data_IF_894629067384
#
_entry.id   IF_894629067384
#
_cell.length_a   1.000
_cell.length_b   1.000
_cell.length_c   1.000
_cell.angle_alpha   90.00
_cell.angle_beta   90.00
_cell.angle_gamma   90.00
#
_symmetry.space_group_name_H-M   'P 1'
#
loop_
_entity.id
_entity.type
_entity.pdbx_description
1 polymer ?
#
# COMPACT_ATOMS: atom_id res chain seq x y z
N UNK A 1 -7.19 25.08 -24.91
CA UNK A 1 -7.36 24.84 -23.54
C UNK A 1 -5.87 24.29 -23.26
N UNK A 2 -5.23 25.15 -22.42
CA UNK A 2 -3.62 25.05 -22.20
C UNK A 2 -3.59 23.28 -21.49
N UNK A 3 -2.52 22.70 -21.95
CA UNK A 3 -2.62 21.82 -21.06
C UNK A 3 -2.22 21.66 -20.44
N UNK A 4 -2.59 21.14 -19.34
CA UNK A 4 -2.38 20.94 -18.01
C UNK A 4 -1.41 20.33 -17.58
N UNK A 5 0.09 21.06 -16.64
CA UNK A 5 1.59 19.83 -16.67
C UNK A 5 0.50 18.82 -15.59
N UNK A 6 1.69 17.59 -15.59
CA UNK A 6 1.32 16.44 -14.51
C UNK A 6 2.35 16.83 -13.67
N UNK A 7 2.03 16.28 -12.34
CA UNK A 7 2.90 16.37 -11.22
C UNK A 7 2.67 15.02 -10.86
N UNK A 8 3.93 13.99 -12.12
CA UNK A 8 3.19 12.29 -11.14
C UNK A 8 4.63 12.44 -10.07
N UNK A 9 3.62 11.65 -8.81
CA UNK A 9 4.11 11.38 -7.88
C UNK A 9 5.03 9.96 -7.87
N UNK A 10 6.01 9.84 -7.49
CA UNK A 10 6.65 8.54 -7.93
C UNK A 10 6.33 7.07 -6.27
N UNK A 11 4.74 7.20 -6.18
CA UNK A 11 4.63 5.99 -4.89
C UNK A 11 3.19 5.37 -5.98
N UNK A 12 3.16 4.28 -5.77
CA UNK A 12 2.67 2.98 -6.30
C UNK A 12 1.53 2.81 -5.22
N UNK A 13 0.13 2.15 -5.64
CA UNK A 13 -0.76 1.95 -4.23
C UNK A 13 -0.84 0.68 -3.53
N UNK A 14 0.40 0.04 -3.48
CA UNK A 14 0.45 -0.94 -2.18
C UNK A 14 0.85 -0.65 -1.33
N UNK A 15 1.21 0.56 -0.87
CA UNK A 15 1.53 1.07 0.58
C UNK A 15 0.56 2.34 0.27
N UNK A 16 -0.47 2.30 -0.13
CA UNK A 16 -0.49 3.68 -0.55
C UNK A 16 -1.84 4.00 1.14
N UNK A 17 -2.03 4.96 0.81
CA UNK A 17 -3.71 5.41 2.02
C UNK A 17 -5.05 5.00 1.27
N UNK A 18 -5.54 4.31 2.09
CA UNK A 18 -7.40 3.63 1.89
C UNK A 18 -8.34 4.71 1.84
N UNK A 19 -8.95 5.00 0.77
CA UNK A 19 -9.93 6.24 0.39
C UNK A 19 -11.18 5.38 0.91
N UNK A 20 -12.09 6.84 1.67
CA UNK A 20 -13.04 6.85 2.27
C UNK A 20 -14.51 7.21 0.85
N UNK A 21 -15.62 6.56 1.55
CA UNK A 21 -16.74 6.57 0.76
C UNK A 21 -17.21 5.83 -0.29
N UNK A 22 -15.98 5.13 -0.93
CA UNK A 22 -16.10 4.20 -1.99
C UNK A 22 -17.54 3.60 -2.63
N UNK A 23 -18.34 3.30 -1.08
CA UNK A 23 -19.65 2.60 -1.22
C UNK A 23 -20.32 3.73 -1.94
N UNK A 24 -20.14 5.12 -2.09
CA UNK A 24 -21.06 5.71 -2.72
C UNK A 24 -19.89 5.83 -4.34
N UNK A 25 -19.28 5.72 -4.81
CA UNK A 25 -18.42 5.67 -6.01
C UNK A 25 -18.46 4.22 -6.40
N UNK A 26 -19.12 3.91 -6.17
CA UNK A 26 -19.05 1.68 -6.47
C UNK A 26 -18.47 1.59 -7.83
N UNK A 27 -20.30 2.74 -8.53
CA UNK A 27 -20.28 2.31 -10.32
C UNK A 27 -18.52 2.97 -10.98
N UNK A 28 -18.44 3.98 -10.96
CA UNK A 28 -17.02 4.47 -10.85
C UNK A 28 -16.12 3.72 -10.58
N UNK A 29 -15.76 3.05 -9.72
CA UNK A 29 -14.82 1.94 -9.05
C UNK A 29 -14.88 1.20 -10.18
N UNK A 30 -15.96 0.19 -10.91
CA UNK A 30 -16.20 -1.03 -11.47
C UNK A 30 -15.78 -0.38 -12.62
N UNK A 31 -16.21 0.48 -13.34
CA UNK A 31 -15.88 0.64 -14.66
C UNK A 31 -14.40 0.99 -15.00
N UNK A 32 -13.86 1.32 -14.00
CA UNK A 32 -12.05 1.54 -14.22
C UNK A 32 -11.50 0.08 -14.12
N UNK A 33 -12.03 -1.58 -13.59
CA UNK A 33 -11.82 -1.97 -13.80
C UNK A 33 -11.52 -3.23 -15.03
N UNK A 34 -10.20 -3.70 -15.17
CA UNK A 34 -10.35 -4.42 -16.17
C UNK A 34 -11.38 -5.69 -16.76
N UNK A 35 -12.08 -6.26 -15.56
CA UNK A 35 -12.98 -6.77 -15.28
C UNK A 35 -13.83 -6.82 -14.47
N UNK A 36 -15.00 -7.66 -14.36
CA UNK A 36 -15.96 -7.45 -12.95
C UNK A 36 -15.34 -8.47 -12.21
N UNK A 37 -15.74 -8.40 -10.82
CA UNK A 37 -15.06 -9.78 -10.11
C UNK A 37 -16.57 -10.63 -10.26
N UNK A 38 -16.09 -12.17 -9.71
CA UNK A 38 -16.61 -13.03 -10.00
C UNK A 38 -16.68 -13.79 -8.87
N UNK A 39 -18.03 -14.50 -8.26
CA UNK A 39 -17.40 -15.64 -6.72
C UNK A 39 -16.16 -16.23 -7.28
N UNK A 40 -15.48 -16.26 -5.81
CA UNK A 40 -14.01 -17.35 -5.86
C UNK A 40 -12.89 -16.37 -7.32
N UNK A 41 -13.29 -15.07 -7.64
CA UNK A 41 -12.36 -14.36 -8.78
C UNK A 41 -12.42 -13.16 -8.58
N UNK A 42 -11.86 -12.79 -7.53
CA UNK A 42 -11.17 -11.58 -7.47
C UNK A 42 -10.50 -10.95 -8.59
N UNK A 43 -10.52 -9.26 -8.26
CA UNK A 43 -9.70 -8.37 -9.52
C UNK A 43 -9.09 -7.15 -8.57
N UNK A 44 -7.47 -7.42 -9.00
CA UNK A 44 -6.68 -6.84 -8.65
C UNK A 44 -6.36 -5.72 -9.86
N UNK A 45 -6.21 -4.28 -9.62
CA UNK A 45 -5.86 -3.57 -10.88
C UNK A 45 -4.96 -2.01 -9.86
N UNK A 46 -4.20 -2.14 -10.32
CA UNK A 46 -3.49 -0.31 -10.07
C UNK A 46 -3.63 0.63 -11.44
N UNK A 47 -4.19 1.33 -11.45
CA UNK A 47 -4.93 2.35 -12.24
C UNK A 47 -4.09 4.04 -12.18
N UNK A 48 -3.56 4.72 -13.21
CA UNK A 48 -3.22 6.28 -13.00
C UNK A 48 -4.59 6.91 -12.40
N UNK A 49 -4.52 7.86 -11.52
CA UNK A 49 -5.88 8.45 -10.81
C UNK A 49 -4.81 9.65 -10.60
N UNK A 50 -6.02 11.18 -10.84
CA UNK A 50 -5.43 12.43 -10.17
C UNK A 50 -6.61 12.79 -8.99
N UNK A 51 -5.24 13.21 -8.30
CA UNK A 51 -5.32 14.19 -6.48
C UNK A 51 -5.74 15.37 -6.47
N UNK A 52 -7.28 15.22 -6.27
CA UNK A 52 -7.88 17.12 -7.08
C UNK A 52 -8.58 17.19 -5.73
N UNK A 53 -8.09 19.02 -5.00
CA UNK A 53 -8.60 19.03 -3.86
C UNK A 53 -9.98 20.12 -4.48
N UNK A 54 -10.99 19.78 -3.27
CA UNK A 54 -12.15 20.67 -3.71
C UNK A 54 -12.51 22.04 -2.82
N UNK A 55 -12.09 22.63 -3.04
CA UNK A 55 -12.67 23.83 -2.04
C UNK A 55 -13.53 24.24 -2.12
N UNK A 56 -13.97 23.89 -2.48
CA UNK A 56 -15.96 24.58 -2.82
C UNK A 56 -16.83 23.07 -2.07
N UNK A 57 -16.20 22.05 -1.86
CA UNK A 57 -17.06 20.58 -1.52
C UNK A 57 -17.82 21.45 0.06
N UNK A 58 -19.35 21.10 0.04
CA UNK A 58 -20.26 21.90 0.84
C UNK A 58 -20.13 21.06 2.73
N UNK A 59 -19.02 19.62 2.38
CA UNK A 59 -19.26 18.83 3.74
C UNK A 59 -17.73 19.32 4.22
N UNK A 60 -16.89 19.77 3.34
CA UNK A 60 -15.26 19.76 3.75
C UNK A 60 -14.22 20.74 3.02
N UNK A 61 -13.99 21.97 3.52
CA UNK A 61 -13.59 22.78 2.59
C UNK A 61 -11.90 22.51 2.46
N UNK A 62 -11.56 21.21 3.01
CA UNK A 62 -10.39 20.56 2.56
C UNK A 62 -9.90 19.07 2.07
N UNK A 63 -11.43 18.87 1.41
CA UNK A 63 -11.78 17.63 0.68
C UNK A 63 -10.78 17.68 -0.32
N UNK A 64 -10.28 16.05 -0.44
CA UNK A 64 -9.38 15.82 -1.85
C UNK A 64 -9.91 14.59 -1.94
N UNK A 65 -10.48 14.79 -3.25
CA UNK A 65 -10.96 13.69 -4.36
C UNK A 65 -9.83 13.06 -4.84
N UNK A 66 -10.09 11.67 -5.14
CA UNK A 66 -8.98 11.13 -6.25
C UNK A 66 -9.70 10.46 -6.96
N UNK A 67 -9.48 10.80 -8.47
CA UNK A 67 -10.25 10.83 -9.44
C UNK A 67 -9.34 9.72 -10.29
N UNK A 68 -10.32 8.60 -11.58
CA UNK A 68 -9.91 7.94 -12.38
C UNK A 68 -10.99 8.29 -13.73
N UNK A 69 -9.85 8.77 -14.79
CA UNK A 69 -10.43 9.19 -15.87
C UNK A 69 -11.88 9.90 -15.52
N UNK A 70 -11.43 10.96 -14.99
CA UNK A 70 -11.95 12.40 -14.68
C UNK A 70 -13.30 12.07 -14.06
N UNK A 71 -13.73 10.52 -13.12
CA UNK A 71 -14.90 10.52 -12.02
C UNK A 71 -14.07 10.53 -10.28
N UNK A 72 -14.86 10.72 -9.43
CA UNK A 72 -14.39 10.68 -8.40
C UNK A 72 -14.39 9.04 -8.08
N UNK A 73 -13.68 8.82 -7.40
CA UNK A 73 -13.73 7.21 -7.20
C UNK A 73 -13.48 6.91 -5.34
N UNK A 74 -13.33 7.84 -4.67
CA UNK A 74 -13.07 8.18 -3.19
C UNK A 74 -12.66 9.43 -2.97
N UNK A 75 -12.56 9.69 -1.79
CA UNK A 75 -11.79 10.56 -1.00
C UNK A 75 -10.72 10.40 -0.29
N UNK A 76 -9.62 11.20 0.43
CA UNK A 76 -9.00 11.05 1.70
C UNK A 76 -10.19 11.06 3.04
N UNK A 77 -9.67 10.72 3.49
CA UNK A 77 -10.46 11.06 4.85
C UNK A 77 -10.46 11.89 5.38
N UNK A 78 -11.58 12.75 6.19
CA UNK A 78 -10.98 13.97 7.08
C UNK A 78 -9.81 14.52 7.39
N UNK A 79 -9.30 13.38 8.25
CA UNK A 79 -7.93 13.50 8.74
C UNK A 79 -6.77 13.85 7.89
N UNK A 80 -7.14 12.93 6.99
CA UNK A 80 -5.87 12.94 6.14
C UNK A 80 -5.71 14.07 4.94
N UNK A 81 -7.16 14.34 4.55
CA UNK A 81 -7.71 15.59 4.33
C UNK A 81 -7.17 16.68 4.60
N UNK A 82 -6.80 17.13 6.29
CA UNK A 82 -6.31 18.06 6.84
C UNK A 82 -4.85 18.65 6.50
N UNK A 83 -4.15 17.25 6.82
CA UNK A 83 -2.54 17.19 6.04
C UNK A 83 -2.40 17.47 4.61
N UNK A 84 -3.10 16.50 3.67
CA UNK A 84 -2.92 16.36 2.49
C UNK A 84 -3.36 17.93 1.60
N UNK A 85 -4.28 18.46 2.06
CA UNK A 85 -4.64 19.61 1.24
C UNK A 85 -3.93 20.65 0.63
N UNK A 86 -3.11 20.97 1.74
CA UNK A 86 -2.18 22.35 1.29
C UNK A 86 -1.02 21.66 0.31
N UNK A 87 -0.59 20.66 0.50
CA UNK A 87 0.55 20.11 -0.21
C UNK A 87 -0.31 20.23 -1.83
N UNK A 88 -1.12 19.64 -1.76
CA UNK A 88 -2.37 18.91 -2.79
C UNK A 88 -2.28 20.49 -3.65
N UNK A 89 -3.22 21.88 -2.84
CA UNK A 89 -3.19 22.87 -3.46
C UNK A 89 -2.49 23.31 -4.15
N UNK A 90 -1.16 23.59 -3.53
CA UNK A 90 -0.10 23.76 -4.15
C UNK A 90 0.66 23.48 -5.11
N UNK A 91 0.07 22.27 -5.38
CA UNK A 91 0.31 21.31 -7.12
C UNK A 91 -0.50 21.96 -8.12
N UNK A 92 -1.71 22.34 -7.55
CA UNK A 92 -2.55 23.25 -8.48
C UNK A 92 -2.70 24.41 -8.52
N UNK A 93 -2.32 25.30 -7.70
CA UNK A 93 -1.61 26.47 -7.90
C UNK A 93 -0.34 27.28 -8.65
N UNK A 94 -0.08 25.95 -9.07
CA UNK A 94 1.32 26.08 -9.94
C UNK A 94 1.12 25.76 -11.20
N UNK A 95 -0.03 25.39 -11.60
CA UNK A 95 -1.04 25.05 -12.72
C UNK A 95 -0.73 23.39 -13.11
N UNK A 96 -0.71 22.32 -12.54
CA UNK A 96 -0.14 21.36 -12.54
C UNK A 96 -1.46 20.17 -11.59
N UNK A 97 -1.64 19.10 -12.30
CA UNK A 97 -2.54 18.33 -11.90
C UNK A 97 -1.35 16.80 -11.21
N UNK A 98 -1.80 17.02 -10.09
CA UNK A 98 -1.34 15.95 -9.17
C UNK A 98 -1.62 14.51 -9.72
N UNK A 99 -0.69 13.49 -10.10
CA UNK A 99 -1.08 12.36 -10.96
C UNK A 99 -0.39 11.35 -10.05
N UNK A 100 -1.07 10.12 -9.61
CA UNK A 100 -0.47 9.12 -8.69
C UNK A 100 -0.81 7.47 -9.30
N UNK A 101 -0.76 6.57 -9.09
CA UNK A 101 -1.87 5.39 -8.61
C UNK A 101 -2.07 4.97 -7.78
N UNK A 102 -3.71 4.39 -8.45
CA UNK A 102 -4.44 3.46 -7.32
C UNK A 102 -4.36 2.27 -7.47
N UNK A 103 -3.88 1.54 -6.11
CA UNK A 103 -4.50 -0.19 -6.47
C UNK A 103 -6.17 -0.44 -5.93
N UNK A 104 -6.75 -0.98 -6.83
CA UNK A 104 -8.12 -1.29 -6.61
C UNK A 104 -8.11 -2.89 -6.34
N UNK A 105 -8.99 -3.28 -5.65
CA UNK A 105 -9.23 -4.74 -4.93
C UNK A 105 -10.50 -4.84 -5.02
N UNK A 106 -11.50 -5.63 -5.60
CA UNK A 106 -12.73 -6.29 -5.69
C UNK A 106 -12.68 -7.93 -5.58
N UNK A 107 -13.90 -8.38 -5.06
CA UNK A 107 -14.26 -9.09 -4.69
C UNK A 107 -15.64 -9.03 -4.52
N UNK A 108 -16.08 -10.40 -4.72
CA UNK A 108 -17.76 -11.03 -4.40
C UNK A 108 -17.66 -11.45 -2.77
N UNK A 109 -18.27 -10.78 -2.23
CA UNK A 109 -18.61 -11.51 -0.69
C UNK A 109 -19.65 -11.83 -0.56
N UNK A 110 -20.05 -12.44 0.59
CA UNK A 110 -20.79 -13.70 1.09
C UNK A 110 -22.30 -13.06 0.44
N UNK A 111 -22.92 -11.83 0.42
CA UNK A 111 -24.02 -11.33 0.18
C UNK A 111 -24.17 -11.40 -1.81
N UNK A 112 -23.42 -11.73 -2.48
CA UNK A 112 -23.33 -11.93 -3.98
C UNK A 112 -22.88 -10.24 -4.56
N UNK A 113 -22.63 -9.24 -3.53
CA UNK A 113 -22.58 -8.03 -4.15
C UNK A 113 -20.93 -7.80 -4.18
N UNK A 114 -20.37 -6.97 -5.04
CA UNK A 114 -19.10 -6.76 -5.46
C UNK A 114 -18.62 -5.69 -4.09
N UNK A 115 -17.45 -6.13 -3.18
CA UNK A 115 -16.95 -4.96 -2.16
C UNK A 115 -15.62 -4.64 -2.83
N UNK A 116 -15.53 -3.53 -2.31
CA UNK A 116 -14.44 -2.86 -3.14
C UNK A 116 -12.99 -2.18 -1.59
N UNK A 117 -11.80 -2.11 -2.34
CA UNK A 117 -10.58 -1.44 -1.70
C UNK A 117 -10.13 -1.27 -2.35
N UNK A 118 -9.77 0.49 -2.55
CA UNK A 118 -8.88 1.50 -3.06
C UNK A 118 -7.93 2.00 -2.19
N UNK A 119 -6.68 1.75 -2.30
CA UNK A 119 -5.68 2.26 -1.82
C UNK A 119 -4.67 3.06 -2.61
N UNK A 120 -5.09 4.50 -2.72
CA UNK A 120 -4.14 5.41 -3.52
C UNK A 120 -2.20 5.65 -3.19
N UNK A 121 -1.76 5.53 -3.86
CA UNK A 121 0.02 5.94 -3.76
C UNK A 121 0.24 7.17 -3.26
N UNK A 122 0.23 7.83 -1.86
CA UNK A 122 0.40 8.88 -2.01
C UNK A 122 1.69 8.53 -0.68
N UNK A 123 3.00 9.49 -0.90
CA UNK A 123 3.81 9.52 0.58
C UNK A 123 3.31 10.78 1.45
N UNK A 124 4.43 10.39 2.75
CA UNK A 124 3.63 11.16 3.58
C UNK A 124 3.49 12.81 3.05
N UNK A 125 2.62 13.79 3.66
CA UNK A 125 2.33 14.60 3.20
C UNK A 125 3.55 16.10 3.00
N UNK A 126 4.51 15.95 4.10
CA UNK A 126 5.97 16.35 3.77
C UNK A 126 6.66 16.29 2.47
N UNK A 127 6.56 14.76 2.22
CA UNK A 127 7.62 14.20 0.96
C UNK A 127 6.30 14.55 -0.11
N UNK A 128 5.67 15.14 -0.33
CA UNK A 128 4.50 15.27 -1.61
C UNK A 128 5.29 15.95 -2.42
N UNK A 129 5.39 17.25 -2.23
CA UNK A 129 6.78 17.81 -2.78
C UNK A 129 8.16 18.28 -2.29
N UNK A 130 8.41 18.59 -3.74
CA UNK A 130 10.79 18.60 -2.89
C UNK A 130 10.55 19.95 -2.00
N UNK A 131 11.63 19.68 -1.59
CA UNK A 131 12.30 20.81 -0.46
C UNK A 131 12.82 21.73 -1.17
N UNK A 132 13.57 21.90 -2.21
CA UNK A 132 14.26 22.46 -3.26
C UNK A 132 13.34 22.99 -4.53
N UNK A 133 13.47 24.17 -4.96
CA UNK A 133 12.73 24.92 -6.13
C UNK A 133 13.83 25.41 -7.46
N UNK A 134 15.09 25.86 -7.01
CA UNK A 134 15.79 26.00 -7.98
C UNK A 134 16.34 25.45 -8.66
N UNK A 135 15.70 24.31 -9.08
CA UNK A 135 15.72 23.35 -10.94
C UNK A 135 15.64 24.50 -11.87
N UNK A 136 16.24 23.89 -12.85
CA UNK A 136 15.88 24.73 -14.18
C UNK A 136 14.38 24.49 -14.45
N UNK A 137 13.71 25.64 -15.45
CA UNK A 137 12.51 25.51 -16.11
C UNK A 137 12.21 24.21 -17.20
N UNK A 138 13.29 23.93 -17.61
CA UNK A 138 13.69 22.97 -18.90
C UNK A 138 13.94 21.64 -18.01
N UNK A 139 13.39 21.40 -16.58
CA UNK A 139 13.72 19.97 -15.91
C UNK A 139 12.63 18.90 -16.34
N UNK A 140 13.35 17.89 -17.03
CA UNK A 140 12.11 16.75 -17.48
C UNK A 140 12.38 15.40 -16.07
N UNK A 141 11.79 15.47 -15.26
CA UNK A 141 11.57 14.47 -13.81
C UNK A 141 11.56 12.90 -14.51
N UNK A 142 12.53 11.76 -13.80
CA UNK A 142 12.47 10.74 -14.23
C UNK A 142 11.61 9.99 -13.88
N UNK A 143 10.70 8.88 -14.59
CA UNK A 143 9.86 8.11 -13.18
C UNK A 143 10.85 7.70 -12.29
N UNK A 144 10.17 6.82 -11.03
CA UNK A 144 11.27 6.14 -10.60
C UNK A 144 11.73 4.70 -10.87
N UNK A 145 13.04 4.99 -10.74
CA UNK A 145 13.65 3.80 -10.94
C UNK A 145 13.40 2.75 -9.97
N UNK A 146 13.74 1.03 -10.85
CA UNK A 146 13.52 -0.37 -9.45
C UNK A 146 14.38 0.12 -8.18
N UNK A 147 15.68 0.58 -7.84
CA UNK A 147 16.55 0.46 -7.04
C UNK A 147 17.37 1.94 -6.96
N UNK A 148 17.48 2.20 -5.86
CA UNK A 148 17.88 3.80 -5.28
C UNK A 148 19.44 3.66 -5.22
N UNK A 149 20.08 4.54 -5.32
CA UNK A 149 21.25 4.95 -5.90
C UNK A 149 22.07 6.01 -5.19
N UNK A 150 23.09 5.55 -4.61
CA UNK A 150 24.29 6.39 -4.02
C UNK A 150 24.88 7.35 -4.60
N UNK A 151 24.72 8.84 -4.13
CA UNK A 151 25.62 9.74 -4.61
C UNK A 151 26.69 10.19 -4.22
N UNK A 152 27.94 10.00 -4.62
CA UNK A 152 29.67 10.16 -3.98
C UNK A 152 29.83 11.57 -4.28
N UNK A 153 31.20 11.67 -3.14
CA UNK A 153 31.63 12.82 -2.76
C UNK A 153 30.35 14.24 -2.37
N UNK A 154 29.48 13.75 -1.40
CA UNK A 154 29.16 14.89 -0.78
C UNK A 154 29.84 15.51 0.13
N UNK A 155 30.47 14.57 0.61
CA UNK A 155 31.63 15.36 2.12
C UNK A 155 31.99 16.65 1.03
N UNK A 156 32.31 16.89 -0.22
CA UNK A 156 33.17 17.77 -0.93
C UNK A 156 31.97 19.29 -0.67
N UNK A 157 30.34 18.72 -0.94
CA UNK A 157 29.51 20.02 -1.33
C UNK A 157 28.52 19.88 0.49
N UNK A 158 29.05 19.81 1.87
CA UNK A 158 28.14 19.71 3.10
C UNK A 158 27.73 21.08 3.12
N UNK A 159 28.53 22.41 2.75
CA UNK A 159 27.55 23.75 3.52
C UNK A 159 26.44 23.27 2.82
N UNK A 160 26.80 23.25 1.30
CA UNK A 160 25.27 23.73 0.60
C UNK A 160 24.17 23.01 0.22
N UNK A 161 24.79 21.51 0.79
CA UNK A 161 23.78 20.16 1.06
C UNK A 161 23.02 20.04 2.84
N UNK A 162 23.78 20.97 3.38
CA UNK A 162 23.00 21.11 4.85
C UNK A 162 21.92 21.97 5.04
N UNK A 163 22.27 23.21 4.03
CA UNK A 163 21.12 24.06 3.72
C UNK A 163 19.61 23.49 3.60
N UNK A 164 19.58 22.65 2.33
CA UNK A 164 18.24 21.78 2.70
C UNK A 164 18.12 20.04 3.76
N UNK A 165 18.56 20.24 4.77
CA UNK A 165 18.32 19.59 5.11
C UNK A 165 17.46 19.79 6.25
N UNK A 166 16.34 19.20 6.47
CA UNK A 166 15.32 19.48 6.93
C UNK A 166 15.31 19.36 8.57
N UNK A 167 14.70 19.14 9.54
CA UNK A 167 14.67 18.97 10.94
C UNK A 167 14.52 17.79 11.38
N UNK A 168 13.40 17.00 10.30
CA UNK A 168 13.34 15.99 10.57
C UNK A 168 14.53 15.25 10.07
N UNK A 169 15.60 15.87 9.79
CA UNK A 169 16.94 15.34 9.19
C UNK A 169 17.06 14.36 8.00
N UNK A 170 15.30 14.17 6.93
CA UNK A 170 15.48 13.39 5.66
C UNK A 170 14.32 14.33 5.27
N UNK A 171 14.41 14.60 4.07
CA UNK A 171 13.39 14.64 3.16
C UNK A 171 13.55 14.81 1.44
N UNK A 172 12.58 15.05 0.30
CA UNK A 172 13.01 15.28 -0.57
C UNK A 172 13.15 16.31 -1.42
N UNK A 173 13.94 15.75 -2.68
CA UNK A 173 14.49 16.82 -3.49
C UNK A 173 14.73 16.58 -4.58
N UNK A 174 14.38 17.36 -5.69
CA UNK A 174 14.57 17.15 -7.06
C UNK A 174 16.03 17.91 -7.68
N UNK A 175 16.42 17.05 -7.71
CA UNK A 175 18.27 17.09 -8.51
C UNK A 175 18.29 16.73 -9.62
N UNK A 176 18.91 17.19 -10.51
CA UNK A 176 19.16 17.12 -11.81
C UNK A 176 20.67 16.51 -12.09
N UNK A 177 20.56 15.83 -13.10
CA UNK A 177 21.66 14.84 -13.79
C UNK A 177 22.35 16.07 -14.90
N UNK A 178 23.58 15.94 -14.86
CA UNK A 178 24.44 16.15 -15.68
C UNK A 178 26.04 15.47 -16.24
N UNK A 179 25.66 16.00 -17.56
CA UNK A 179 27.16 14.84 -18.35
C UNK A 179 28.53 15.79 -17.56
N UNK A 180 29.48 14.56 -16.88
CA UNK A 180 30.53 15.51 -16.62
C UNK A 180 31.69 14.22 -17.05
N UNK A 181 32.77 15.09 -17.63
CA UNK A 181 34.47 14.40 -18.31
C UNK A 181 35.29 14.76 -17.18
N UNK A 182 36.05 13.91 -17.01
CA UNK A 182 37.15 14.00 -16.26
C UNK A 182 38.73 13.34 -16.54
N UNK A 183 39.79 13.98 -16.69
CA UNK A 183 40.66 13.48 -17.12
C UNK A 183 41.77 12.50 -15.87
N UNK A 184 41.85 11.28 -16.22
CA UNK A 184 42.25 10.62 -14.61
C UNK A 184 43.72 11.04 -15.43
N UNK A 185 44.62 10.90 -14.27
CA UNK A 185 45.98 10.46 -14.07
C UNK A 185 47.01 10.21 -15.25
N UNK A 186 46.56 9.21 -15.90
CA UNK A 186 46.64 8.21 -16.80
C UNK A 186 46.05 8.92 -17.99
N UNK A 187 45.95 9.69 -18.77
CA UNK A 187 45.17 10.37 -19.43
C UNK A 187 43.95 10.12 -20.12
N UNK A 188 42.90 8.59 -19.39
CA UNK A 188 42.15 8.63 -19.73
C UNK A 188 40.73 9.72 -19.42
N UNK A 189 39.89 9.94 -20.12
CA UNK A 189 38.84 10.43 -20.12
C UNK A 189 37.77 9.39 -19.20
N UNK A 190 37.49 10.02 -18.13
CA UNK A 190 36.23 9.33 -17.42
C UNK A 190 34.89 9.90 -17.68
N UNK A 191 34.33 9.77 -18.13
CA UNK A 191 32.43 10.08 -17.76
C UNK A 191 31.69 9.48 -16.90
N UNK A 192 31.39 10.45 -16.04
CA UNK A 192 30.45 10.46 -15.07
C UNK A 192 29.31 11.09 -15.31
N UNK A 193 28.30 11.40 -14.68
CA UNK A 193 27.06 12.16 -14.10
C UNK A 193 27.12 12.63 -13.05
N UNK A 194 27.21 13.86 -13.28
CA UNK A 194 27.16 14.97 -11.86
C UNK A 194 25.87 15.15 -11.29
N UNK A 195 25.62 15.31 -10.30
CA UNK A 195 24.58 15.56 -9.19
C UNK A 195 24.36 17.33 -9.16
N UNK A 196 23.72 17.27 -9.59
CA UNK A 196 23.50 19.44 -8.96
C UNK A 196 21.86 19.52 -8.33
N UNK A 197 21.89 20.17 -7.03
CA UNK A 197 20.66 20.65 -6.07
C UNK A 197 21.11 22.15 -6.57
N UNK A 198 19.76 22.63 -7.13
CA UNK A 198 19.92 24.12 -7.82
C UNK A 198 20.79 24.53 -8.07
N UNK A 199 21.12 23.88 -9.04
CA UNK A 199 22.45 24.44 -10.18
C UNK A 199 23.91 24.22 -9.32
N UNK A 200 23.65 24.00 -8.37
CA UNK A 200 25.42 23.43 -7.76
C UNK A 200 25.41 22.34 -7.76
N UNK A 201 26.80 21.64 -7.67
CA UNK A 201 27.10 20.39 -7.40
C UNK A 201 27.14 19.97 -6.02
N UNK A 202 26.45 19.16 -5.86
CA UNK A 202 26.13 17.77 -4.73
C UNK A 202 27.00 16.87 -4.30
N UNK A 203 27.54 16.14 -5.76
CA UNK A 203 28.51 15.29 -5.85
C UNK A 203 28.17 14.94 -7.44
N UNK A 204 28.58 13.35 -7.31
CA UNK A 204 28.65 12.50 -8.49
C UNK A 204 28.40 11.38 -8.55
N UNK A 205 27.56 10.38 -9.60
CA UNK A 205 27.56 9.06 -9.10
C UNK A 205 28.81 8.15 -10.04
N UNK A 206 28.46 7.04 -9.32
CA UNK A 206 29.76 6.19 -9.64
C UNK A 206 30.07 5.86 -11.42
N UNK A 207 31.55 5.45 -11.86
CA UNK A 207 31.19 5.16 -13.23
C UNK A 207 30.17 4.42 -13.65
N UNK A 208 29.94 3.49 -12.95
CA UNK A 208 29.15 2.12 -13.13
C UNK A 208 27.91 2.49 -13.43
N UNK A 209 27.37 3.56 -12.41
CA UNK A 209 25.94 3.79 -12.14
C UNK A 209 25.81 4.87 -13.36
N UNK A 210 26.04 5.97 -13.82
CA UNK A 210 26.50 6.79 -14.33
C UNK A 210 26.36 6.14 -16.01
N UNK A 211 26.82 5.18 -16.44
CA UNK A 211 26.64 4.61 -17.45
C UNK A 211 25.28 4.27 -17.82
N UNK A 212 24.29 3.99 -16.72
CA UNK A 212 22.75 3.93 -16.99
C UNK A 212 22.16 4.72 -17.73
N UNK A 213 22.95 6.29 -17.04
CA UNK A 213 21.72 7.63 -17.55
C UNK A 213 22.32 8.51 -18.40
N UNK A 214 23.95 8.38 -18.76
CA UNK A 214 24.32 8.90 -19.87
C UNK A 214 23.70 8.65 -20.88
N UNK A 215 23.28 7.92 -21.89
CA UNK A 215 22.15 8.00 -23.09
C UNK A 215 21.30 8.75 -22.55
N UNK A 216 20.19 9.13 -21.52
CA UNK A 216 18.63 9.68 -21.36
C UNK A 216 19.38 11.24 -21.18
N UNK A 217 20.33 11.21 -20.63
CA UNK A 217 21.16 12.73 -20.51
C UNK A 217 21.81 13.16 -21.96
N UNK A 218 22.11 12.89 -22.92
CA UNK A 218 23.06 13.33 -23.79
C UNK A 218 21.54 13.42 -24.89
N UNK A 219 20.12 12.38 -24.76
CA UNK A 219 19.25 13.07 -25.49
C UNK A 219 18.15 13.86 -24.84
N UNK A 220 18.13 13.87 -23.54
CA UNK A 220 17.56 15.32 -23.05
C UNK A 220 18.22 16.19 -23.49
N UNK A 221 19.64 16.36 -23.43
CA UNK A 221 20.43 17.97 -23.95
C UNK A 221 20.03 18.51 -25.31
N UNK A 222 19.76 17.04 -26.24
CA UNK A 222 19.19 17.15 -27.63
C UNK A 222 18.11 17.87 -27.96
N UNK A 223 17.21 18.00 -26.78
CA UNK A 223 15.57 18.01 -26.49
C UNK A 223 15.80 19.87 -26.22
N UNK A 224 16.76 19.99 -26.10
CA UNK A 224 17.28 21.54 -24.97
C UNK A 224 16.20 21.33 -23.30
N UNK A 225 16.36 19.77 -23.14
CA UNK A 225 16.11 19.52 -21.85
C UNK A 225 17.19 19.14 -20.65
N UNK A 226 16.75 19.14 -19.04
CA UNK A 226 18.06 18.81 -18.08
C UNK A 226 17.24 17.72 -17.77
N UNK A 227 17.94 16.17 -16.93
CA UNK A 227 17.35 15.21 -16.51
C UNK A 227 16.90 15.58 -15.04
N UNK A 228 15.42 15.28 -14.91
CA UNK A 228 15.43 15.66 -13.59
C UNK A 228 15.56 14.18 -12.56
N UNK A 229 15.78 14.18 -11.53
CA UNK A 229 15.55 13.06 -11.08
C UNK A 229 15.21 13.50 -9.04
N UNK A 230 13.97 12.84 -8.50
CA UNK A 230 14.13 12.64 -7.53
C UNK A 230 15.17 12.10 -6.55
N UNK A 231 15.49 12.36 -5.46
CA UNK A 231 16.35 12.34 -4.39
C UNK A 231 16.09 12.81 -3.26
N UNK A 232 16.69 12.02 -2.63
CA UNK A 232 16.42 12.50 -0.59
C UNK A 232 17.87 12.64 -0.20
N UNK A 233 17.66 13.79 0.11
CA UNK A 233 18.64 14.37 1.08
C UNK A 233 18.63 13.93 2.77
N UNK A 234 19.41 13.11 3.25
CA UNK A 234 19.62 12.60 4.38
C UNK A 234 20.50 13.57 5.20
N UNK A 235 20.38 14.20 6.87
CA UNK A 235 21.46 15.03 7.28
C UNK A 235 21.54 15.11 8.58
N UNK A 236 22.65 15.42 9.25
CA UNK A 236 22.63 15.59 10.16
C UNK A 236 23.91 17.01 10.61
N UNK A 237 23.97 17.68 11.53
CA UNK A 237 25.17 18.66 11.82
C UNK A 237 26.48 18.50 11.30
N UNK A 238 26.57 17.27 10.98
CA UNK A 238 28.32 16.70 10.44
C UNK A 238 28.51 16.24 9.36
N UNK A 239 27.30 16.05 8.74
CA UNK A 239 27.08 14.71 7.11
C UNK A 239 25.87 15.18 6.65
N UNK A 240 25.50 15.33 5.38
CA UNK A 240 24.52 15.79 4.42
C UNK A 240 25.24 14.31 3.42
N UNK A 241 24.21 13.79 3.08
CA UNK A 241 24.06 12.63 2.15
C UNK A 241 22.80 12.69 1.03
N UNK A 242 23.10 12.23 -0.19
CA UNK A 242 22.25 12.32 -1.19
C UNK A 242 22.03 10.82 -1.95
N UNK A 243 21.12 10.66 -1.94
CA UNK A 243 20.26 9.42 -3.14
C UNK A 243 19.57 10.19 -3.86
N UNK A 244 19.63 9.06 -5.10
CA UNK A 244 19.11 9.10 -6.26
C UNK A 244 18.11 7.83 -6.30
N UNK A 245 17.03 8.25 -7.12
CA UNK A 245 15.84 6.93 -7.56
C UNK A 245 14.72 7.47 -8.93
N UNK A 246 15.78 7.13 -9.74
CA UNK A 246 15.20 7.37 -11.15
C UNK A 246 15.37 5.94 -12.13
N UNK A 247 14.42 5.76 -12.89
CA UNK A 247 14.30 4.66 -13.96
C UNK A 247 15.66 5.44 -15.17
N UNK A 248 16.40 3.77 -15.04
CA UNK A 248 17.43 4.35 -16.32
C UNK A 248 17.06 4.00 -17.60
N UNK A 249 18.02 4.66 -18.46
CA UNK A 249 17.93 4.15 -20.02
C UNK A 249 17.02 3.08 -20.07
N UNK A 250 17.30 2.26 -20.03
CA UNK A 250 16.53 0.67 -20.01
C UNK A 250 15.43 0.26 -19.61
N UNK A 251 15.01 1.38 -18.28
CA UNK A 251 13.66 0.84 -17.91
C UNK A 251 12.40 2.47 -18.40
N UNK A 252 12.74 3.18 -19.43
CA UNK A 252 11.94 4.32 -19.70
C UNK A 252 11.01 3.50 -20.91
N UNK A 253 10.15 4.07 -21.03
CA UNK A 253 9.26 3.88 -22.37
C UNK A 253 9.63 5.17 -23.47
N UNK A 254 9.58 3.96 -24.51
CA UNK A 254 9.79 5.26 -25.78
C UNK A 254 8.72 6.23 -26.07
N UNK A 255 7.64 6.54 -25.20
CA UNK A 255 6.70 7.32 -24.84
C UNK A 255 7.30 8.79 -24.47
N UNK A 256 7.69 8.15 -23.00
CA UNK A 256 8.16 8.99 -21.80
C UNK A 256 9.47 9.63 -22.46
N UNK A 257 10.14 8.99 -23.13
CA UNK A 257 11.42 9.60 -24.21
C UNK A 257 11.35 10.00 -24.76
N UNK A 258 10.20 10.16 -25.65
CA UNK A 258 9.56 11.44 -26.63
C UNK A 258 9.27 12.72 -26.29
N UNK A 259 8.30 12.62 -25.21
CA UNK A 259 8.16 13.59 -24.73
C UNK A 259 8.50 14.30 -23.73
N UNK A 260 9.42 13.70 -23.25
CA UNK A 260 10.00 14.05 -21.70
C UNK A 260 9.54 15.14 -21.22
N UNK A 261 8.40 14.72 -20.87
CA UNK A 261 7.20 15.88 -19.85
C UNK A 261 8.09 16.96 -18.89
N UNK A 262 7.83 17.92 -19.11
CA UNK A 262 8.33 19.02 -18.11
C UNK A 262 7.69 18.77 -16.24
N UNK A 263 8.87 18.73 -15.63
CA UNK A 263 8.30 19.16 -13.71
C UNK A 263 7.83 20.17 -13.67
N UNK A 264 6.72 20.87 -13.08
CA UNK A 264 6.51 21.93 -13.04
C UNK A 264 7.34 22.57 -11.77
N UNK A 265 7.47 23.73 -11.88
CA UNK A 265 7.66 24.48 -11.06
C UNK A 265 6.37 25.12 -10.24
N UNK A 266 6.85 24.32 -8.65
CA UNK A 266 5.56 25.03 -7.47
C UNK A 266 6.02 25.90 -6.85
N UNK A 267 4.73 27.03 -7.04
CA UNK A 267 4.41 28.24 -6.34
C UNK A 267 5.34 28.18 -4.83
N UNK A 268 5.89 28.97 -4.31
CA UNK A 268 6.38 28.92 -2.76
C UNK A 268 5.25 28.64 -2.16
N UNK A 269 5.72 28.08 -1.13
CA UNK A 269 4.74 27.76 -0.03
C UNK A 269 4.63 28.68 0.68
N UNK A 270 3.12 28.81 0.85
CA UNK A 270 1.91 29.44 2.02
C UNK A 270 1.19 28.75 2.80
N UNK A 271 0.89 29.67 3.64
CA UNK A 271 -0.58 28.94 4.60
C UNK A 271 -1.90 28.72 3.71
N UNK A 272 -2.39 29.12 2.63
CA UNK A 272 -2.99 29.02 2.03
C UNK A 272 -2.95 29.46 0.17
N UNK A 273 -3.76 28.73 -0.47
CA UNK A 273 -3.37 29.18 -2.15
C UNK A 273 -5.20 28.80 -2.29
N UNK A 274 -5.09 29.79 -3.37
CA UNK A 274 -6.63 29.88 -4.45
C UNK A 274 -6.58 28.66 -5.59
N UNK A 275 -7.18 27.72 -5.42
CA UNK A 275 -7.57 26.84 -6.35
C UNK A 275 -8.75 26.69 -7.20
N UNK A 276 -9.35 26.35 -7.91
CA UNK A 276 -10.54 25.97 -9.08
C UNK A 276 -11.58 25.45 -8.10
N UNK A 277 -12.07 25.82 -7.92
CA UNK A 277 -13.36 25.03 -7.70
C UNK A 277 -14.11 23.68 -8.51
N UNK A 278 -13.81 22.57 -7.79
CA UNK A 278 -13.88 21.21 -8.25
C UNK A 278 -15.22 20.06 -8.03
N UNK A 279 -15.59 20.12 -6.91
CA UNK A 279 -16.59 19.28 -6.16
C UNK A 279 -17.74 19.06 -7.39
N UNK A 280 -17.49 17.66 -7.47
CA UNK A 280 -18.63 17.46 -8.61
C UNK A 280 -19.98 16.82 -8.30
N UNK A 281 -20.14 16.95 -6.86
CA UNK A 281 -21.71 16.48 -6.01
C UNK A 281 -21.65 15.01 -6.33
N UNK A 282 -22.28 14.53 -4.97
CA UNK A 282 -22.72 13.25 -4.53
C UNK A 282 -23.02 12.76 -6.04
N UNK A 283 -22.44 11.20 -6.52
CA UNK A 283 -22.86 10.53 -7.31
C UNK A 283 -24.84 10.24 -6.96
N UNK A 284 -25.65 10.23 -8.49
CA UNK A 284 -27.03 10.98 -8.14
C UNK A 284 -26.92 9.21 -7.21
N UNK A 285 -26.85 8.15 -6.96
CA UNK A 285 -27.96 7.24 -6.19
C UNK A 285 -29.15 7.67 -6.07
N UNK A 286 -30.25 7.03 -7.36
CA UNK A 286 -31.83 7.44 -6.58
C UNK A 286 -32.52 7.32 -5.71
N UNK A 287 -32.16 8.09 -4.62
CA UNK A 287 -33.26 7.80 -3.59
C UNK A 287 -32.75 6.95 -2.46
N UNK A 288 -32.85 7.60 -1.29
CA UNK A 288 -33.22 6.61 0.07
C UNK A 288 -34.61 6.00 -0.21
N UNK A 289 -34.94 4.27 -0.64
CA UNK A 289 -35.70 4.12 -0.10
C UNK A 289 -35.51 1.98 -0.19
N UNK A 290 -36.54 1.81 1.03
CA UNK A 290 -36.55 0.45 1.30
C UNK A 290 -36.14 -1.02 0.07
N UNK A 291 -34.87 -1.43 0.66
CA UNK A 291 -34.81 -3.33 -0.03
C UNK A 291 -34.96 -2.94 -1.69
N UNK A 292 -33.80 -2.56 -1.91
CA UNK A 292 -33.13 -2.72 -3.36
C UNK A 292 -33.13 -4.37 -3.13
N UNK A 293 -33.69 -5.05 -4.21
CA UNK A 293 -33.67 -6.09 -4.10
C UNK A 293 -33.06 -6.40 -5.35
N UNK A 294 -31.86 -8.08 -5.38
CA UNK A 294 -31.13 -7.95 -6.78
C UNK A 294 -31.29 -8.21 -8.09
N UNK A 295 -31.92 -7.30 -8.35
CA UNK A 295 -32.24 -6.68 -9.78
C UNK A 295 -32.11 -5.94 -10.03
N UNK A 296 -30.83 -4.85 -9.26
CA UNK A 296 -30.37 -3.12 -10.11
C UNK A 296 -28.90 -4.06 -9.91
N UNK A 297 -28.05 -4.55 -8.96
CA UNK A 297 -27.15 -4.96 -9.23
C UNK A 297 -26.59 -6.47 -10.30
N UNK A 298 -27.81 -7.10 -10.66
CA UNK A 298 -27.82 -8.19 -11.65
C UNK A 298 -27.80 -6.79 -13.42
N UNK A 299 -28.94 -6.18 -13.21
CA UNK A 299 -28.81 -5.05 -14.29
C UNK A 299 -27.55 -4.39 -14.85
N UNK A 300 -27.03 -4.06 -13.86
CA UNK A 300 -25.35 -3.06 -14.46
C UNK A 300 -24.10 -4.20 -13.98
N UNK A 301 -24.58 -5.55 -13.72
CA UNK A 301 -23.94 -6.56 -13.98
C UNK A 301 -23.74 -7.12 -15.69
N UNK A 302 -25.35 -7.12 -15.90
CA UNK A 302 -25.25 -7.23 -17.57
C UNK A 302 -25.07 -6.63 -18.30
N UNK A 303 -25.34 -4.98 -18.29
CA UNK A 303 -24.79 -3.96 -18.42
C UNK A 303 -23.47 -3.65 -19.06
N UNK A 304 -22.37 -3.66 -17.81
CA UNK A 304 -21.12 -3.99 -17.63
C UNK A 304 -20.94 -5.23 -18.00
N UNK A 305 -21.08 -6.77 -18.28
CA UNK A 305 -20.83 -7.38 -18.98
C UNK A 305 -20.88 -7.74 -20.41
N UNK A 306 -22.36 -6.79 -21.03
CA UNK A 306 -22.43 -6.97 -22.06
C UNK A 306 -21.39 -5.83 -22.74
N UNK A 307 -20.58 -5.04 -22.30
CA UNK A 307 -19.51 -3.62 -22.48
C UNK A 307 -18.27 -4.84 -22.77
N UNK A 308 -18.16 -5.70 -21.77
CA UNK A 308 -16.76 -6.66 -21.62
C UNK A 308 -16.50 -7.90 -22.88
N UNK A 309 -17.96 -8.23 -23.31
CA UNK A 309 -18.27 -9.26 -24.47
C UNK A 309 -17.85 -8.76 -25.44
N UNK A 310 -18.41 -7.05 -25.71
CA UNK A 310 -18.46 -5.95 -27.03
C UNK A 310 -16.67 -5.96 -27.69
N UNK A 311 -16.06 -6.27 -26.56
CA UNK A 311 -14.43 -6.27 -26.89
C UNK A 311 -13.90 -7.39 -27.43
N UNK A 312 -14.08 -7.77 -28.29
CA UNK A 312 -13.73 -9.03 -29.38
C UNK A 312 -11.98 -8.62 -29.76
N UNK A 313 -11.21 -9.20 -29.76
CA UNK A 313 -9.81 -8.72 -29.70
C UNK A 313 -9.60 -8.83 -31.08
N UNK A 314 -8.97 -7.55 -31.51
CA UNK A 314 -8.19 -7.48 -32.93
C UNK A 314 -7.36 -6.12 -32.43
N UNK A 315 -5.90 -6.49 -32.65
CA UNK A 315 -4.46 -5.25 -32.06
C UNK A 315 -4.24 -5.85 -30.00
N UNK A 316 -3.78 -6.92 -29.73
CA UNK A 316 -2.37 -6.53 -29.33
C UNK A 316 -1.83 -7.66 -29.91
N UNK A 317 -0.26 -7.68 -30.74
CA UNK A 317 1.12 -8.61 -30.72
C UNK A 317 1.86 -8.09 -29.44
N UNK A 318 1.43 -8.90 -28.38
CA UNK A 318 3.17 -8.79 -27.87
C UNK A 318 2.96 -10.45 -27.28
N UNK A 319 3.80 -11.14 -27.38
CA UNK A 319 4.14 -12.15 -26.72
C UNK A 319 4.69 -11.87 -24.88
N UNK A 320 3.85 -12.66 -24.24
CA UNK A 320 4.70 -12.68 -22.55
C UNK A 320 5.80 -14.15 -22.96
N UNK A 321 6.67 -14.24 -22.98
CA UNK A 321 8.06 -15.17 -22.30
C UNK A 321 7.25 -15.48 -21.03
N UNK A 322 8.03 -17.16 -20.94
CA UNK A 322 7.47 -17.12 -19.50
C UNK A 322 8.62 -16.54 -17.73
N UNK A 323 8.30 -15.97 -17.53
CA UNK A 323 8.96 -15.73 -16.43
C UNK A 323 9.02 -16.83 -15.08
N UNK A 324 10.15 -17.22 -14.88
CA UNK A 324 10.63 -17.95 -13.69
C UNK A 324 10.38 -17.39 -12.55
N UNK A 325 9.26 -18.15 -11.48
CA UNK A 325 9.17 -17.16 -10.14
C UNK A 325 10.48 -17.10 -8.99
N UNK A 326 10.36 -15.69 -9.26
CA UNK A 326 11.57 -14.35 -8.20
C UNK A 326 11.26 -14.80 -6.65
N UNK A 327 11.94 -15.53 -5.63
CA UNK A 327 11.85 -15.32 -4.04
C UNK A 327 11.52 -14.51 -3.74
N UNK A 328 10.28 -14.57 -3.04
CA UNK A 328 9.98 -13.23 -1.92
C UNK A 328 10.41 -12.85 -0.69
N UNK A 329 10.49 -12.33 -0.47
CA UNK A 329 11.39 -11.60 0.28
C UNK A 329 10.93 -11.80 2.04
N UNK A 330 11.09 -12.42 2.94
CA UNK A 330 10.73 -12.82 4.16
C UNK A 330 9.82 -11.65 4.82
N UNK A 331 8.65 -11.82 4.88
CA UNK A 331 7.81 -10.68 6.12
C UNK A 331 8.55 -10.65 7.40
N UNK A 332 8.80 -9.11 8.28
CA UNK A 332 9.97 -9.58 9.07
C UNK A 332 8.55 -10.37 10.70
N UNK A 333 9.05 -10.89 11.19
CA UNK A 333 8.41 -11.42 12.54
C UNK A 333 7.34 -10.67 13.78
N UNK A 334 6.28 -11.33 13.79
CA UNK A 334 5.14 -10.47 14.53
C UNK A 334 5.69 -9.93 16.01
N UNK A 335 5.56 -8.45 16.07
CA UNK A 335 5.54 -8.06 17.55
C UNK A 335 5.04 -7.98 18.35
N UNK A 336 4.81 -7.79 19.71
CA UNK A 336 3.41 -7.92 20.82
C UNK A 336 3.04 -6.67 20.68
N UNK A 337 2.18 -6.24 21.68
CA UNK A 337 1.24 -4.87 21.22
C UNK A 337 2.00 -4.29 22.57
N UNK A 338 1.92 -2.73 21.65
CA UNK A 338 3.08 -1.72 22.70
C UNK A 338 2.40 -1.50 24.04
N UNK A 339 1.34 -1.57 24.42
CA UNK A 339 0.23 -1.84 25.40
C UNK A 339 -0.48 -2.97 25.89
N UNK A 340 -0.07 -3.88 26.57
CA UNK A 340 -1.20 -4.93 26.62
C UNK A 340 -2.08 -4.62 27.58
N UNK A 341 -3.43 -5.13 27.32
CA UNK A 341 -4.39 -4.96 28.20
C UNK A 341 -4.90 -6.60 28.25
N UNK A 342 -4.38 -7.05 29.70
CA UNK A 342 -4.80 -8.55 29.97
C UNK A 342 -6.38 -8.63 30.03
N UNK A 343 -7.00 -9.36 29.56
CA UNK A 343 -8.28 -9.88 29.33
C UNK A 343 -7.98 -11.79 29.84
N UNK A 344 -8.48 -11.75 31.24
CA UNK A 344 -8.45 -13.35 31.86
C UNK A 344 -9.27 -14.14 30.66
N UNK A 345 -9.55 -15.34 29.89
CA UNK A 345 -10.32 -16.04 28.93
C UNK A 345 -10.90 -17.23 29.40
N UNK A 346 -9.74 -17.57 30.34
CA UNK A 346 -9.97 -18.51 31.00
C UNK A 346 -8.56 -18.92 32.49
N UNK A 347 -8.67 -19.97 33.72
CA UNK A 347 -7.04 -20.16 34.17
C UNK A 347 -6.23 -20.40 33.85
N UNK A 348 -6.09 -20.35 32.46
CA UNK A 348 -5.00 -20.82 32.35
C UNK A 348 -4.58 -19.96 31.05
N UNK A 349 -5.53 -19.29 30.40
CA UNK A 349 -5.48 -18.75 28.85
C UNK A 349 -6.00 -17.27 29.33
N UNK A 350 -4.69 -15.81 28.96
CA UNK A 350 -5.23 -14.65 29.39
C UNK A 350 -4.65 -14.00 28.08
N UNK A 351 -5.58 -13.04 26.83
CA UNK A 351 -5.48 -12.70 26.32
C UNK A 351 -4.67 -10.81 26.50
N UNK A 352 -3.51 -10.46 25.23
CA UNK A 352 -2.53 -9.43 25.54
C UNK A 352 -2.95 -8.26 24.94
N UNK A 353 -3.49 -8.23 23.40
CA UNK A 353 -3.70 -7.50 22.60
C UNK A 353 -3.54 -8.11 21.13
N UNK A 354 -3.76 -6.79 20.09
CA UNK A 354 -3.89 -7.03 18.82
C UNK A 354 -2.10 -6.51 18.38
N UNK A 355 -1.04 -7.26 18.29
CA UNK A 355 0.10 -7.34 17.98
C UNK A 355 0.59 -6.47 16.21
N UNK A 356 1.61 -6.00 16.27
CA UNK A 356 2.16 -5.57 15.19
C UNK A 356 2.34 -6.45 13.81
N UNK A 357 2.39 -6.66 12.96
CA UNK A 357 2.62 -7.40 12.05
C UNK A 357 1.79 -8.27 10.91
N UNK A 358 2.08 -9.11 9.93
CA UNK A 358 1.45 -9.30 8.90
C UNK A 358 -0.12 -10.34 9.06
N UNK A 359 -0.90 -10.13 8.57
CA UNK A 359 -2.30 -11.41 9.41
C UNK A 359 -2.72 -11.09 10.52
N UNK A 360 -2.68 -9.70 11.42
CA UNK A 360 -3.43 -9.16 12.65
C UNK A 360 -3.14 -10.30 13.78
N UNK A 361 -1.43 -10.59 14.01
CA UNK A 361 -1.46 -11.35 15.06
C UNK A 361 -2.08 -11.00 16.35
N UNK A 362 -2.75 -11.55 16.96
CA UNK A 362 -3.03 -11.62 18.44
C UNK A 362 -2.50 -12.38 19.44
N UNK A 363 -1.94 -11.86 20.61
CA UNK A 363 -0.88 -11.70 21.52
C UNK A 363 -1.84 -12.88 22.53
N UNK A 364 -1.42 -13.84 23.18
CA UNK A 364 -2.28 -14.22 24.48
C UNK A 364 -1.09 -15.11 25.54
N UNK A 365 -1.26 -15.20 26.90
CA UNK A 365 -0.05 -15.86 27.48
C UNK A 365 -1.25 -17.08 27.64
N UNK A 366 -0.68 -18.56 27.76
CA UNK A 366 -0.81 -19.64 27.84
C UNK A 366 -0.14 -20.46 29.50
N UNK A 367 -0.65 -20.25 30.30
CA UNK A 367 0.09 -20.98 31.56
C UNK A 367 1.47 -19.93 31.80
N UNK A 368 1.54 -18.86 31.14
CA UNK A 368 2.90 -17.74 31.68
C UNK A 368 3.59 -17.59 30.44
N UNK A 369 3.49 -18.43 29.35
CA UNK A 369 4.36 -18.13 28.27
C UNK A 369 3.34 -18.09 26.95
N UNK A 370 4.22 -16.41 26.40
CA UNK A 370 3.29 -15.77 25.10
C UNK A 370 3.42 -17.20 24.10
N UNK A 371 2.28 -16.74 23.33
CA UNK A 371 2.31 -17.31 21.97
C UNK A 371 1.16 -16.21 21.23
N UNK A 372 1.23 -16.05 20.05
CA UNK A 372 0.44 -15.46 19.12
C UNK A 372 -0.44 -16.32 18.08
N UNK A 373 -1.61 -15.57 17.48
CA UNK A 373 -2.56 -16.42 17.01
C UNK A 373 -2.88 -15.42 15.67
N UNK A 374 -2.73 -15.93 14.65
CA UNK A 374 -3.30 -14.92 13.07
C UNK A 374 -4.00 -15.59 12.67
N UNK A 375 -4.94 -14.62 11.31
CA UNK A 375 -5.84 -14.97 10.46
C UNK A 375 -5.44 -16.47 9.75
N UNK A 376 -4.60 -16.81 9.82
CA UNK A 376 -3.82 -17.86 9.07
C UNK A 376 -4.51 -18.99 10.07
N UNK A 377 -3.30 -19.42 11.26
CA UNK A 377 -3.79 -20.26 12.63
C UNK A 377 -5.79 -20.43 12.58
N UNK A 378 -6.11 -19.18 12.38
CA UNK A 378 -7.88 -19.12 12.92
C UNK A 378 -8.51 -20.21 11.61
N UNK A 379 -7.87 -19.56 10.20
CA UNK A 379 -8.73 -20.13 8.86
C UNK A 379 -8.39 -21.62 8.80
N UNK A 380 -7.54 -22.08 9.92
CA UNK A 380 -6.76 -23.87 9.14
C UNK A 380 -6.79 -24.90 10.72
N UNK A 381 -7.52 -24.12 11.59
CA UNK A 381 -7.82 -24.32 12.71
C UNK A 381 -8.85 -25.69 12.64
N UNK A 382 -9.70 -25.22 11.29
CA UNK A 382 -10.86 -26.11 11.32
C UNK A 382 -12.19 -26.63 12.16
N UNK A 383 -12.70 -27.60 12.76
CA UNK A 383 -13.85 -27.68 13.89
C UNK A 383 -13.74 -27.89 14.74
N UNK A 384 -11.48 -29.00 14.88
CA UNK A 384 -11.29 -29.61 16.21
C UNK A 384 -9.93 -28.93 16.10
N UNK A 385 -9.58 -27.98 16.67
CA UNK A 385 -8.10 -27.32 16.72
C UNK A 385 -7.09 -28.35 17.39
N UNK A 386 -7.57 -29.19 18.40
CA UNK A 386 -6.61 -29.72 19.13
C UNK A 386 -5.80 -31.14 18.04
N UNK A 387 -7.46 -31.72 17.49
CA UNK A 387 -6.95 -32.78 16.57
C UNK A 387 -6.34 -32.28 15.69
N UNK A 388 -6.39 -31.29 14.58
CA UNK A 388 -5.43 -30.44 13.43
C UNK A 388 -4.26 -30.69 13.84
N UNK A 389 -3.69 -30.10 15.35
CA UNK A 389 -2.73 -29.86 15.53
C UNK A 389 -1.69 -31.26 15.99
N UNK A 390 -2.71 -32.53 15.93
CA UNK A 390 -1.88 -33.33 16.56
C UNK A 390 -1.63 -34.31 14.91
N UNK A 391 -2.85 -34.16 13.99
CA UNK A 391 -2.61 -34.54 12.68
C UNK A 391 -1.82 -33.85 12.43
N UNK A 392 -0.68 -32.59 12.43
CA UNK A 392 0.28 -32.10 11.55
C UNK A 392 1.84 -32.45 12.65
N UNK A 393 1.13 -33.13 13.94
CA UNK A 393 2.49 -33.32 13.96
C UNK A 393 2.69 -35.32 14.19
N UNK A 394 2.23 -35.31 14.15
CA UNK A 394 2.26 -36.88 13.59
C UNK A 394 2.53 -37.16 11.96
N UNK A 395 1.73 -36.41 10.87
CA UNK A 395 2.20 -36.27 9.78
C UNK A 395 3.79 -36.36 9.63
N UNK A 396 4.28 -35.03 10.49
CA UNK A 396 5.89 -34.87 10.26
C UNK A 396 6.29 -36.18 10.89
N UNK A 397 6.24 -36.29 12.21
CA UNK A 397 6.62 -37.84 12.55
C UNK A 397 6.49 -39.09 11.35
N UNK A 398 5.99 -39.17 10.42
CA UNK A 398 5.58 -40.21 9.47
C UNK A 398 5.92 -40.00 8.47
N UNK A 399 6.26 -38.74 7.97
CA UNK A 399 7.61 -37.74 7.06
C UNK A 399 8.46 -38.04 7.59
N UNK A 400 9.34 -37.83 8.56
CA UNK A 400 10.49 -38.33 9.13
C UNK A 400 11.18 -40.18 8.84
N UNK A 401 9.72 -40.62 9.37
CA UNK A 401 10.12 -42.35 9.26
C UNK A 401 9.81 -42.71 7.63
N UNK A 402 9.22 -41.69 6.60
CA UNK A 402 9.63 -42.32 5.59
C UNK A 402 10.84 -41.95 4.72
N UNK A 403 11.36 -40.64 4.90
CA UNK A 403 12.21 -40.42 4.62
C UNK A 403 13.89 -40.58 5.02
N UNK A 404 13.55 -41.70 6.41
CA UNK A 404 14.84 -42.83 6.98
C UNK A 404 15.26 -43.50 6.25
N UNK A 405 14.37 -44.08 4.93
CA UNK A 405 14.99 -44.81 3.60
C UNK A 405 16.03 -44.25 2.49
N UNK A 406 15.84 -42.95 2.80
CA UNK A 406 17.03 -42.59 1.94
C UNK A 406 18.46 -42.72 2.54
N UNK A 407 19.19 -43.59 1.14
CA UNK A 407 20.34 -43.81 1.46
C UNK A 407 21.60 -42.75 1.66
N UNK A 408 22.37 -42.86 2.21
CA UNK A 408 23.14 -41.54 2.98
C UNK A 408 22.60 -40.52 4.04
N UNK A 409 21.39 -40.18 4.04
CA UNK A 409 20.83 -38.83 4.67
C UNK A 409 20.06 -39.30 5.34
N UNK A 410 19.09 -39.97 5.03
CA UNK A 410 17.95 -40.66 5.64
C UNK A 410 17.89 -40.34 7.44
N UNK A 411 19.04 -40.85 7.71
CA UNK A 411 19.19 -40.69 9.22
C UNK A 411 19.05 -39.72 10.06
N UNK A 412 19.77 -38.08 9.25
CA UNK A 412 19.89 -36.82 9.44
C UNK A 412 18.45 -35.66 9.14
N UNK A 413 17.97 -36.40 8.14
CA UNK A 413 16.48 -35.93 7.71
C UNK A 413 15.44 -36.80 9.04
N UNK A 414 15.48 -37.99 9.27
CA UNK A 414 14.96 -38.08 10.53
C UNK A 414 14.83 -37.39 12.00
N UNK A 415 16.29 -37.38 12.36
CA UNK A 415 16.69 -36.20 13.12
C UNK A 415 16.48 -34.75 13.22
N UNK A 416 16.37 -34.14 11.82
CA UNK A 416 15.87 -32.93 11.90
C UNK A 416 14.57 -32.70 12.23
N UNK A 417 13.46 -33.76 11.12
CA UNK A 417 12.23 -33.53 11.71
C UNK A 417 11.54 -34.12 13.07
N UNK A 418 11.98 -34.78 13.66
CA UNK A 418 12.12 -34.84 15.16
C UNK A 418 12.29 -33.59 15.78
N UNK A 419 13.35 -33.19 15.47
CA UNK A 419 13.80 -32.10 16.18
C UNK A 419 12.97 -30.57 16.01
N UNK A 420 12.12 -30.63 14.41
CA UNK A 420 11.33 -29.42 14.29
C UNK A 420 10.33 -30.09 15.12
N UNK A 421 9.58 -31.29 15.37
CA UNK A 421 8.39 -31.64 16.40
C UNK A 421 8.57 -31.00 17.77
N UNK A 422 9.87 -31.22 18.25
CA UNK A 422 10.32 -31.23 19.42
C UNK A 422 10.08 -29.53 19.71
N UNK A 423 10.57 -28.68 18.72
CA UNK A 423 10.63 -27.17 18.64
C UNK A 423 9.31 -26.72 18.61
N UNK A 424 8.55 -27.20 17.60
CA UNK A 424 7.44 -26.76 16.99
C UNK A 424 5.97 -27.05 17.65
N UNK A 425 6.29 -28.65 18.54
CA UNK A 425 5.09 -29.16 19.04
C UNK A 425 4.47 -28.40 20.14
N UNK A 426 5.38 -27.88 21.05
CA UNK A 426 4.88 -27.19 22.39
C UNK A 426 4.21 -26.26 21.96
N UNK A 427 4.38 -25.06 20.60
CA UNK A 427 3.86 -24.15 20.12
C UNK A 427 2.39 -23.80 19.74
N UNK A 428 2.13 -24.88 18.92
CA UNK A 428 0.97 -25.71 18.23
C UNK A 428 -0.14 -26.10 19.24
N UNK A 429 0.21 -26.58 20.05
CA UNK A 429 -0.73 -27.16 21.40
C UNK A 429 -0.63 -25.88 22.27
N UNK A 430 0.04 -24.42 22.14
CA UNK A 430 -0.32 -23.98 22.49
C UNK A 430 -1.54 -22.75 22.16
N UNK A 431 -1.59 -22.92 20.46
CA UNK A 431 -2.18 -22.30 19.83
C UNK A 431 -3.14 -22.48 19.35
N UNK A 432 -3.40 -24.52 19.53
CA UNK A 432 -5.11 -24.92 19.34
C UNK A 432 -5.64 -24.70 20.63
N UNK A 433 -5.42 -24.16 21.81
CA UNK A 433 -6.21 -24.26 23.27
C UNK A 433 -6.25 -22.70 23.14
N UNK A 434 -5.47 -22.22 22.51
CA UNK A 434 -6.04 -20.51 22.34
C UNK A 434 -7.38 -20.50 21.41
N UNK A 435 -6.93 -21.33 20.32
CA UNK A 435 -8.16 -21.14 19.05
C UNK A 435 -9.18 -21.92 19.88
N UNK A 436 -9.50 -22.82 20.70
CA UNK A 436 -10.75 -24.03 21.43
C UNK A 436 -11.29 -22.64 22.11
N UNK A 437 -10.49 -21.68 23.02
CA UNK A 437 -10.98 -20.70 23.54
C UNK A 437 -11.45 -19.41 23.57
N UNK A 438 -10.94 -19.22 22.40
CA UNK A 438 -10.82 -17.37 21.66
C UNK A 438 -10.90 -17.72 19.87
N UNK A 439 -11.96 -18.59 19.32
CA UNK A 439 -11.56 -18.45 18.11
C UNK A 439 -11.91 -17.32 17.09
N UNK A 440 -12.52 -16.78 17.48
CA UNK A 440 -12.80 -15.27 16.82
C UNK A 440 -12.14 -13.91 17.22
N UNK A 441 -11.19 -14.29 18.18
CA UNK A 441 -10.24 -12.99 18.19
C UNK A 441 -10.64 -11.63 18.42
N UNK A 442 -12.26 -11.38 18.69
CA UNK A 442 -12.81 -10.12 18.77
C UNK A 442 -13.91 -10.76 19.47
N UNK A 443 -14.67 -9.76 20.39
CA UNK A 443 -15.61 -9.52 21.59
C UNK A 443 -17.04 -10.08 20.96
N UNK A 444 -17.51 -11.15 20.05
CA UNK A 444 -19.07 -11.95 20.02
C UNK A 444 -18.93 -12.47 21.75
N UNK A 445 -19.84 -11.81 22.50
CA UNK A 445 -20.22 -12.28 24.21
C UNK A 445 -20.72 -13.55 23.51
N UNK A 446 -20.06 -15.10 24.34
CA UNK A 446 -20.61 -16.16 24.26
C UNK A 446 -22.30 -16.14 24.48
N UNK A 447 -22.97 -16.86 23.27
CA UNK A 447 -24.32 -17.46 23.34
C UNK A 447 -24.84 -17.79 25.20
N UNK A 448 -23.84 -18.01 25.42
CA UNK A 448 -24.29 -18.13 26.97
C UNK A 448 -24.68 -17.09 28.46
N UNK A 449 -23.56 -16.02 27.83
CA UNK A 449 -24.37 -15.09 28.67
C UNK A 449 -25.65 -14.41 28.61
N UNK A 450 -25.95 -14.19 27.24
CA UNK A 450 -27.35 -13.76 27.20
C UNK A 450 -28.68 -14.75 27.58
N UNK A 451 -28.30 -15.69 27.72
CA UNK A 451 -29.46 -16.42 28.34
C UNK A 451 -29.86 -16.69 29.60
N UNK A 452 -29.10 -16.16 30.10
CA UNK A 452 -29.21 -16.29 31.87
C UNK A 452 -29.29 -14.79 32.34
N UNK A 453 -29.43 -13.38 31.52
CA UNK A 453 -29.73 -12.42 32.16
C UNK A 453 -30.82 -11.88 31.39
N UNK A 454 -31.39 -13.13 29.99
CA UNK A 454 -33.22 -12.93 29.86
C UNK A 454 -34.07 -13.79 30.78
N UNK A 455 -33.48 -14.60 31.39
CA UNK A 455 -34.12 -15.83 32.02
C UNK A 455 -35.06 -15.11 33.74
N UNK A 456 -34.82 -14.19 34.01
CA UNK A 456 -34.70 -13.82 35.58
C UNK A 456 -35.90 -12.46 35.40
N UNK A 457 -36.32 -12.59 34.71
CA UNK A 457 -37.32 -10.78 34.45
C UNK A 457 -38.83 -12.02 34.17
N UNK A 458 -39.91 -11.96 34.32
CA UNK A 458 -41.30 -12.63 33.97
C UNK A 458 -41.61 -13.73 34.61
N UNK A 459 -41.34 -14.38 36.46
CA UNK A 459 -42.42 -14.95 37.02
C UNK A 459 -42.94 -14.38 38.48
N UNK A 460 -43.54 -13.38 38.26
CA UNK A 460 -44.58 -12.88 39.61
C UNK A 460 -45.28 -12.33 38.81
N UNK A 461 -46.79 -13.01 39.72
CA UNK A 461 -48.26 -12.34 39.72
C UNK A 461 -49.28 -12.76 38.23
N UNK A 462 -49.95 -13.62 38.25
CA UNK A 462 -51.01 -13.86 37.67
C UNK A 462 -52.02 -15.00 38.68
N UNK A 463 -52.46 -14.56 39.64
CA UNK A 463 -53.81 -14.97 40.31
C UNK A 463 -54.93 -15.39 39.10
N UNK A 464 -55.19 -16.80 39.79
CA UNK A 464 -56.63 -17.20 39.12
C UNK A 464 -57.42 -17.73 40.25
N UNK A 465 -58.30 -16.95 40.82
CA UNK A 465 -59.14 -17.68 41.62
C UNK A 465 -60.14 -18.54 40.84
N UNK A 466 -59.93 -19.98 42.16
CA UNK A 466 -61.39 -20.42 42.24
C UNK A 466 -62.71 -20.42 41.61
N UNK A 467 -63.27 -21.32 41.55
CA UNK A 467 -64.54 -22.52 41.29
C UNK A 467 -64.85 -23.89 41.30
N UNK A 468 -64.80 -24.60 42.24
CA UNK A 468 -65.87 -25.84 42.82
C UNK A 468 -66.28 -26.86 41.54
N UNK A 469 -66.02 -28.12 41.73
CA UNK A 469 -67.43 -29.03 42.33
C UNK A 469 -67.12 -30.38 42.21
N UNK A 470 -68.03 -31.36 43.28
CA UNK A 470 -67.77 -32.08 43.53
C UNK A 470 -66.86 -33.43 44.00
#
# INVERSE_FOLDING_TARGET
MAEKAHYELPHGGYNGVELVGEFAYREAILRVLPRLPADGAPVEATVPVEVVPEPDNPYDRRAVSVRAKGRVIGYLSRELAADYHLPVKRVVASGAVLRTNARIYAYVGFNGEAELNVRVGLPEPEWLTPLNSGYPATTSALPYGRQTYQVVKEDQHFEHLFEYVPKSGKGPVMLTLHKAESTLRNGNVRRTVEVRLDGEKGGELTAATSAHYLPVIEHAEGMGRVVGVWGTITGSGLAAELTIKGAKSTELSDEWLREMPLFPHLVPEAHSYEVPDAYQGEPKTKGRSRAMGSHSAARLRDQLDQRFVSTSPAELDTTPSPSTPSAEKKPGKPQPPANPTPVPLSGEVTRLGIGTGPRTPIYYTVKGKEVFVDDRDRSSAGKHPRRTAWLLIAGLAVLGLILSGVPGIGPFLTLFTLLLVLISGPDQLRKAKVLDIDPYGTGHPSRDRQAREWGDVGEESQDHGEGESA
#
